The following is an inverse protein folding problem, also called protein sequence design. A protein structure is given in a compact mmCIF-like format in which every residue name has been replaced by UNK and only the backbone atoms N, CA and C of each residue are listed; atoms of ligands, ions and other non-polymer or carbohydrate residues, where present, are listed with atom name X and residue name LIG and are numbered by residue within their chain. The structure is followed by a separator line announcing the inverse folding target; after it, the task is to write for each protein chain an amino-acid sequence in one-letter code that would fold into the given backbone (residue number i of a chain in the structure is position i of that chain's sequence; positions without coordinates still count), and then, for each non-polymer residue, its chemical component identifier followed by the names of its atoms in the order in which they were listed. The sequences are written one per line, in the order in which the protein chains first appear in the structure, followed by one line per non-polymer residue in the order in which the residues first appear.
data_IF_864813773292
#
_entry.id   IF_864813773292
#
_cell.length_a   1.000
_cell.length_b   1.000
_cell.length_c   1.000
_cell.angle_alpha   90.00
_cell.angle_beta   90.00
_cell.angle_gamma   90.00
#
_symmetry.space_group_name_H-M   'P 1'
#
loop_
_entity.id
_entity.type
_entity.pdbx_description
1 polymer ?
#
# COMPACT_ATOMS: atom_id res chain seq x y z
N UNK A 1 -94.07 4.86 -54.84
CA UNK A 1 -93.91 6.40 -55.70
C UNK A 1 -92.75 6.88 -55.63
N UNK A 2 -92.28 7.08 -57.04
CA UNK A 2 -91.28 7.92 -57.46
C UNK A 2 -90.01 8.51 -56.77
N UNK A 3 -89.11 7.51 -57.48
CA UNK A 3 -88.40 7.79 -58.79
C UNK A 3 -87.30 9.74 -58.37
N UNK A 4 -86.20 9.34 -59.19
CA UNK A 4 -85.40 9.52 -59.60
C UNK A 4 -83.58 9.37 -59.61
N UNK A 5 -82.54 8.55 -59.55
CA UNK A 5 -81.91 8.60 -61.07
C UNK A 5 -81.32 10.19 -60.93
N UNK A 6 -80.59 9.82 -60.60
CA UNK A 6 -79.14 10.73 -61.42
C UNK A 6 -77.71 10.36 -60.91
N UNK A 7 -77.40 9.70 -62.42
CA UNK A 7 -75.53 9.39 -62.64
C UNK A 7 -74.46 10.24 -61.82
N UNK A 8 -73.19 9.41 -62.24
CA UNK A 8 -71.99 9.59 -63.15
C UNK A 8 -71.14 11.18 -63.03
N UNK A 9 -70.29 10.90 -62.80
CA UNK A 9 -68.93 11.41 -63.43
C UNK A 9 -67.56 11.28 -62.42
N UNK A 10 -67.19 10.62 -63.12
CA UNK A 10 -65.61 10.02 -62.43
C UNK A 10 -65.01 11.58 -62.33
N UNK A 11 -63.76 11.85 -61.17
CA UNK A 11 -62.68 12.34 -61.79
C UNK A 11 -61.67 12.03 -61.19
N UNK A 12 -60.58 10.68 -61.61
CA UNK A 12 -59.99 10.80 -61.37
C UNK A 12 -58.71 11.40 -60.81
N UNK A 13 -58.46 12.00 -59.58
CA UNK A 13 -57.08 12.82 -58.94
C UNK A 13 -56.20 12.07 -58.76
N UNK A 14 -55.19 12.01 -59.58
CA UNK A 14 -53.65 11.26 -59.27
C UNK A 14 -53.35 11.72 -57.89
N UNK A 15 -53.19 11.41 -56.93
CA UNK A 15 -52.32 11.82 -55.60
C UNK A 15 -50.84 11.34 -56.01
N UNK A 16 -50.11 11.78 -56.30
CA UNK A 16 -48.67 11.60 -56.65
C UNK A 16 -48.15 11.63 -55.14
N UNK A 17 -47.89 10.78 -53.95
CA UNK A 17 -47.24 10.16 -53.20
C UNK A 17 -45.93 10.92 -53.28
N UNK A 18 -45.20 11.59 -53.04
CA UNK A 18 -43.40 11.33 -52.67
C UNK A 18 -43.14 10.91 -51.61
N UNK A 19 -42.74 10.01 -51.76
CA UNK A 19 -42.26 9.62 -50.36
C UNK A 19 -40.58 10.66 -50.06
N UNK A 20 -40.31 11.56 -49.62
CA UNK A 20 -39.50 11.51 -49.50
C UNK A 20 -38.39 10.69 -48.11
N UNK A 21 -37.69 9.89 -49.08
CA UNK A 21 -36.55 9.16 -48.27
C UNK A 21 -35.39 10.50 -47.80
N UNK A 22 -35.99 10.80 -46.50
CA UNK A 22 -34.46 11.38 -45.43
C UNK A 22 -33.94 10.47 -44.79
N UNK A 23 -32.77 9.58 -46.21
CA UNK A 23 -31.36 9.17 -45.56
C UNK A 23 -31.01 9.93 -44.41
N UNK A 24 -31.52 9.83 -43.20
CA UNK A 24 -30.70 10.49 -41.87
C UNK A 24 -28.92 9.57 -41.70
N UNK A 25 -28.03 10.31 -42.26
CA UNK A 25 -26.76 10.24 -42.38
C UNK A 25 -26.25 10.27 -41.12
N UNK A 26 -26.76 9.03 -40.22
CA UNK A 26 -25.94 9.29 -38.51
C UNK A 26 -24.23 9.64 -39.10
N UNK A 27 -23.75 10.12 -38.77
CA UNK A 27 -22.15 10.47 -38.79
C UNK A 27 -22.00 9.83 -37.38
N UNK A 28 -21.36 8.55 -36.89
CA UNK A 28 -20.73 7.87 -36.18
C UNK A 28 -19.55 8.77 -36.19
N UNK A 29 -19.69 9.54 -35.57
CA UNK A 29 -18.20 10.48 -35.22
C UNK A 29 -17.29 9.07 -34.35
N UNK A 30 -16.11 8.93 -34.75
CA UNK A 30 -15.66 7.86 -33.85
C UNK A 30 -15.39 8.37 -33.01
N UNK A 31 -15.92 7.74 -31.36
CA UNK A 31 -15.35 8.68 -30.05
C UNK A 31 -13.80 8.00 -29.89
N UNK A 32 -13.10 9.29 -30.38
CA UNK A 32 -11.83 9.11 -29.80
C UNK A 32 -11.71 8.83 -28.38
N UNK A 33 -11.60 7.42 -28.25
CA UNK A 33 -11.07 7.22 -26.67
C UNK A 33 -10.11 8.30 -25.98
N UNK A 34 -9.70 9.36 -25.41
CA UNK A 34 -9.30 10.21 -24.84
C UNK A 34 -8.00 8.85 -24.31
N UNK A 35 -6.67 9.48 -23.93
CA UNK A 35 -5.67 9.26 -23.24
C UNK A 35 -6.06 8.26 -22.35
N UNK A 36 -6.07 7.16 -22.15
CA UNK A 36 -6.65 6.42 -20.83
C UNK A 36 -6.21 7.45 -19.65
N UNK A 37 -6.28 7.72 -19.07
CA UNK A 37 -6.05 8.69 -17.90
C UNK A 37 -5.61 7.70 -17.05
N UNK A 38 -5.24 6.92 -16.85
CA UNK A 38 -4.08 5.61 -16.07
C UNK A 38 -4.91 5.73 -14.34
N UNK A 39 -5.78 6.41 -14.06
CA UNK A 39 -6.26 6.16 -12.64
C UNK A 39 -7.76 6.52 -12.62
N UNK A 40 -8.05 6.34 -11.93
CA UNK A 40 -10.04 6.23 -11.40
C UNK A 40 -9.34 7.08 -9.95
N UNK A 41 -10.52 7.92 -9.85
CA UNK A 41 -10.74 8.82 -8.31
C UNK A 41 -12.23 8.12 -8.30
N UNK A 42 -12.58 8.32 -6.46
CA UNK A 42 -13.82 8.14 -5.91
C UNK A 42 -13.61 9.46 -4.19
N UNK A 43 -14.48 9.96 -4.75
CA UNK A 43 -14.45 10.95 -3.00
C UNK A 43 -15.70 10.40 -2.53
N UNK A 44 -15.41 11.05 -1.40
CA UNK A 44 -16.70 10.99 -0.56
C UNK A 44 -16.98 12.32 0.50
N UNK A 45 -17.83 13.41 0.53
CA UNK A 45 -17.54 14.52 1.69
C UNK A 45 -17.19 15.31 0.33
N UNK A 46 -16.35 16.64 0.72
CA UNK A 46 -16.44 17.43 0.08
C UNK A 46 -14.73 17.60 -0.74
N UNK A 47 -15.11 17.67 -2.49
CA UNK A 47 -14.07 17.58 -3.34
C UNK A 47 -12.89 19.04 -3.52
N UNK A 48 -13.56 19.74 -2.56
CA UNK A 48 -12.77 21.36 -2.88
C UNK A 48 -11.61 20.91 -2.00
N UNK A 49 -10.29 21.18 -2.11
CA UNK A 49 -8.89 21.59 -1.20
C UNK A 49 -9.30 21.65 -0.13
N UNK A 50 -8.91 21.06 1.21
CA UNK A 50 -9.50 21.70 2.61
C UNK A 50 -8.14 22.55 3.01
N UNK A 51 -8.61 23.55 3.39
CA UNK A 51 -6.97 24.52 4.16
C UNK A 51 -6.65 23.84 5.44
N UNK A 52 -5.22 23.68 5.11
CA UNK A 52 -4.17 22.70 6.23
C UNK A 52 -4.62 23.30 7.29
N UNK A 53 -4.92 21.93 8.55
CA UNK A 53 -5.14 22.11 10.16
C UNK A 53 -3.94 22.73 11.05
N UNK A 54 -3.85 23.22 11.51
CA UNK A 54 -2.88 24.18 12.08
C UNK A 54 -2.43 22.96 13.47
N UNK A 55 -3.41 22.27 13.23
CA UNK A 55 -3.64 20.56 14.50
C UNK A 55 -2.45 19.44 13.75
N UNK A 56 -2.58 19.61 12.55
CA UNK A 56 -1.71 18.47 11.70
C UNK A 56 -0.09 18.12 12.24
N UNK A 57 -0.04 16.92 12.62
CA UNK A 57 0.82 16.50 12.99
C UNK A 57 1.29 15.19 12.67
N UNK A 58 2.78 14.93 12.08
CA UNK A 58 3.22 13.83 10.92
C UNK A 58 3.45 12.52 12.45
N UNK A 59 3.23 11.26 11.57
CA UNK A 59 3.34 9.79 11.72
C UNK A 59 3.42 9.21 10.62
N UNK A 60 3.79 7.75 11.18
CA UNK A 60 3.84 6.61 10.56
C UNK A 60 3.34 5.41 11.13
N UNK A 61 2.07 4.80 10.50
CA UNK A 61 1.19 3.46 10.65
C UNK A 61 2.15 2.39 10.08
N UNK A 62 1.99 1.46 10.79
CA UNK A 62 2.53 0.48 9.95
C UNK A 62 1.61 -1.56 10.33
N UNK A 63 0.91 -1.27 9.59
CA UNK A 63 -0.03 -2.34 8.95
C UNK A 63 0.14 -3.62 8.98
N UNK A 64 0.49 -5.24 9.17
CA UNK A 64 0.30 -6.29 9.16
C UNK A 64 -0.54 -6.83 7.91
N UNK A 65 -1.79 -6.19 7.72
CA UNK A 65 -2.54 -6.68 7.10
C UNK A 65 -3.52 -7.79 7.75
N UNK A 66 -4.40 -8.31 6.41
CA UNK A 66 -6.21 -9.16 7.36
C UNK A 66 -6.82 -7.73 7.44
N UNK A 67 -7.71 -8.23 8.52
CA UNK A 67 -8.75 -7.18 8.50
C UNK A 67 -7.76 -6.38 9.02
N UNK A 68 -8.81 -4.87 8.83
CA UNK A 68 -8.05 -3.52 9.36
C UNK A 68 -8.04 -3.00 10.91
N UNK A 69 -7.17 -2.25 11.09
CA UNK A 69 -7.57 -2.02 12.59
C UNK A 69 -7.90 -0.71 12.54
N UNK A 70 -9.22 -0.21 13.41
CA UNK A 70 -9.65 0.79 13.25
C UNK A 70 -8.74 2.04 14.73
N UNK A 71 -8.27 1.51 15.23
CA UNK A 71 -7.72 2.72 16.11
C UNK A 71 -6.44 3.46 15.01
N UNK A 72 -5.47 2.46 14.38
CA UNK A 72 -4.72 3.23 13.50
C UNK A 72 -5.58 4.46 12.42
N UNK A 73 -6.47 3.91 11.87
CA UNK A 73 -6.93 4.77 11.17
C UNK A 73 -7.72 6.41 12.11
N UNK A 74 -8.15 5.62 13.13
CA UNK A 74 -8.63 6.89 14.00
C UNK A 74 -7.59 7.80 14.72
N UNK A 75 -6.31 7.11 14.95
CA UNK A 75 -5.09 7.53 15.08
C UNK A 75 -4.59 8.71 13.91
N UNK A 76 -4.63 8.22 12.62
CA UNK A 76 -4.16 9.23 11.83
C UNK A 76 -5.34 10.12 10.97
N UNK A 77 -6.40 10.01 11.69
CA UNK A 77 -7.35 11.13 11.47
C UNK A 77 -7.11 12.38 12.66
N UNK A 78 -7.02 11.65 13.81
CA UNK A 78 -6.79 12.52 14.79
C UNK A 78 -5.31 13.95 13.97
N UNK A 79 -4.43 13.21 13.41
CA UNK A 79 -3.14 13.61 13.29
C UNK A 79 -3.09 14.55 12.08
N UNK A 80 -4.12 14.39 11.63
CA UNK A 80 -4.77 15.17 10.10
C UNK A 80 -5.46 16.27 11.08
N UNK A 81 -6.30 16.23 11.94
CA UNK A 81 -6.54 17.39 12.60
C UNK A 81 -7.98 17.98 11.64
N UNK A 82 -8.70 17.33 10.90
CA UNK A 82 -9.78 17.32 9.73
C UNK A 82 -9.12 17.23 8.41
N UNK A 83 -9.32 17.81 7.46
CA UNK A 83 -9.33 18.26 6.25
C UNK A 83 -9.34 16.74 5.14
N UNK A 84 -8.41 16.37 4.08
CA UNK A 84 -8.61 15.93 3.22
C UNK A 84 -7.65 14.14 3.56
N UNK A 85 -8.70 12.86 3.72
CA UNK A 85 -7.59 11.72 4.02
C UNK A 85 -7.56 10.76 2.32
N UNK A 86 -6.69 10.79 1.92
CA UNK A 86 -6.32 9.88 0.39
C UNK A 86 -6.17 8.71 0.59
N UNK A 87 -6.45 7.47 0.03
CA UNK A 87 -5.95 6.22 -0.05
C UNK A 87 -5.18 6.13 -1.95
N UNK A 88 -4.49 5.46 -1.09
CA UNK A 88 -3.78 4.94 -3.07
C UNK A 88 -3.66 3.72 -3.10
N UNK A 89 -4.07 3.08 -4.42
CA UNK A 89 -3.70 1.61 -4.42
C UNK A 89 -3.37 1.37 -6.00
N UNK A 90 -3.20 0.52 -6.72
CA UNK A 90 -2.93 0.21 -7.96
C UNK A 90 -4.42 -0.50 -8.46
N UNK A 91 -5.03 -1.75 -7.37
CA UNK A 91 -6.33 -2.32 -8.24
C UNK A 91 -6.75 -2.22 -6.81
N UNK A 92 -8.53 -2.73 -7.11
CA UNK A 92 -9.20 -2.84 -5.71
C UNK A 92 -10.30 -1.73 -6.28
N UNK A 93 -11.15 -0.73 -5.29
CA UNK A 93 -12.51 -0.60 -5.07
C UNK A 93 -11.97 0.42 -4.12
N UNK A 94 -12.96 1.43 -3.56
CA UNK A 94 -12.65 2.58 -2.73
C UNK A 94 -13.42 2.46 -1.44
N UNK A 95 -13.50 1.14 -1.29
CA UNK A 95 -14.40 0.31 0.42
C UNK A 95 -13.63 1.17 1.31
N UNK A 96 -12.93 1.79 1.18
CA UNK A 96 -11.76 2.79 2.13
C UNK A 96 -13.02 3.73 2.47
N UNK A 97 -13.72 4.60 1.84
CA UNK A 97 -14.14 5.95 1.40
C UNK A 97 -15.60 5.42 2.37
N UNK A 98 -16.14 4.78 2.63
CA UNK A 98 -17.25 4.61 3.34
C UNK A 98 -16.30 4.09 4.76
N UNK A 99 -15.74 3.09 4.83
CA UNK A 99 -15.15 2.35 6.23
C UNK A 99 -14.63 3.65 7.00
N UNK A 100 -13.45 4.63 6.55
CA UNK A 100 -12.73 5.57 7.01
C UNK A 100 -13.77 6.60 7.43
N UNK A 101 -14.77 7.24 6.54
CA UNK A 101 -15.71 8.07 7.20
C UNK A 101 -16.45 7.99 8.22
N UNK A 102 -16.59 6.66 8.33
CA UNK A 102 -17.48 6.10 9.34
C UNK A 102 -16.06 6.30 10.90
N UNK A 103 -15.52 6.04 10.92
CA UNK A 103 -14.11 5.98 11.97
C UNK A 103 -13.75 7.53 12.33
N UNK A 104 -14.21 8.39 11.22
CA UNK A 104 -13.37 9.86 10.98
C UNK A 104 -14.32 10.52 10.40
N UNK A 105 -15.50 10.94 10.92
CA UNK A 105 -16.67 12.05 10.99
C UNK A 105 -16.56 13.75 10.71
N UNK A 106 -14.91 13.89 11.31
CA UNK A 106 -13.99 14.92 11.60
C UNK A 106 -13.22 15.47 10.02
N UNK A 107 -13.41 14.25 9.26
CA UNK A 107 -12.51 14.56 7.79
C UNK A 107 -13.38 15.41 6.69
N UNK A 108 -12.94 16.32 6.20
CA UNK A 108 -13.44 16.87 4.88
C UNK A 108 -14.02 16.36 3.83
N UNK A 109 -12.87 15.31 3.56
CA UNK A 109 -12.73 14.32 2.57
C UNK A 109 -12.36 13.36 2.63
N UNK A 110 -12.74 11.88 2.07
CA UNK A 110 -12.20 10.58 1.99
C UNK A 110 -12.03 10.51 0.36
N UNK A 111 -10.74 10.50 -0.15
CA UNK A 111 -10.43 10.04 -1.45
C UNK A 111 -9.59 8.70 -1.63
N UNK A 112 -10.13 7.71 -2.47
CA UNK A 112 -9.39 6.27 -3.08
C UNK A 112 -9.21 6.77 -4.59
N UNK A 113 -7.62 6.55 -4.85
CA UNK A 113 -7.26 6.89 -6.37
C UNK A 113 -6.71 5.58 -6.54
N UNK A 114 -7.26 4.92 -7.38
CA UNK A 114 -6.26 3.85 -8.36
C UNK A 114 -5.46 4.27 -9.34
N UNK A 115 -4.24 3.61 -9.18
CA UNK A 115 -3.54 4.55 -10.19
C UNK A 115 -2.54 3.15 -10.64
N UNK A 116 -3.15 2.75 -11.75
CA UNK A 116 -3.09 1.48 -12.70
C UNK A 116 -1.90 1.94 -14.05
N UNK A 117 -1.31 2.91 -14.42
CA UNK A 117 -0.06 3.10 -15.19
C UNK A 117 0.87 4.49 -14.49
N UNK A 118 2.04 4.43 -15.12
CA UNK A 118 3.09 5.51 -14.72
C UNK A 118 2.04 6.85 -15.51
N UNK A 119 1.51 6.87 -16.29
CA UNK A 119 0.86 7.94 -16.70
C UNK A 119 0.14 8.70 -15.97
N UNK A 120 -0.58 7.56 -15.30
CA UNK A 120 -1.68 7.77 -14.05
C UNK A 120 -0.82 8.72 -12.84
N UNK A 121 0.46 8.35 -12.70
CA UNK A 121 1.25 8.59 -11.26
C UNK A 121 1.96 9.49 -11.47
N UNK A 122 1.89 9.99 -12.66
CA UNK A 122 1.99 11.46 -13.19
C UNK A 122 1.09 12.51 -13.51
N UNK A 123 0.15 12.17 -13.23
CA UNK A 123 -1.55 13.25 -13.65
C UNK A 123 -1.19 14.14 -12.83
N UNK A 124 -1.15 15.44 -13.26
CA UNK A 124 -1.26 16.51 -12.10
C UNK A 124 -2.54 16.55 -11.64
N UNK A 125 -3.64 15.70 -11.72
CA UNK A 125 -4.43 15.39 -10.44
C UNK A 125 -4.06 14.82 -9.41
N UNK A 126 -3.76 13.58 -9.42
CA UNK A 126 -2.42 12.57 -8.98
C UNK A 126 -1.65 13.22 -7.90
N UNK A 127 -1.26 14.06 -8.53
CA UNK A 127 0.12 14.88 -7.78
C UNK A 127 -0.64 15.50 -7.01
N UNK A 128 -1.62 16.99 -7.19
CA UNK A 128 -2.20 17.44 -6.22
C UNK A 128 -3.02 16.83 -4.99
N UNK A 129 -3.60 16.29 -5.04
CA UNK A 129 -4.46 15.16 -4.05
C UNK A 129 -3.57 14.66 -3.36
N UNK A 130 -2.29 13.86 -3.87
CA UNK A 130 -1.39 13.32 -2.54
C UNK A 130 -1.03 14.87 -2.37
N UNK A 131 -0.43 15.75 -2.50
CA UNK A 131 0.38 16.46 -1.90
C UNK A 131 -0.61 17.43 -1.01
N UNK A 132 -1.61 17.81 -1.29
CA UNK A 132 -2.90 18.44 -0.53
C UNK A 132 -3.45 17.61 0.48
N UNK A 133 -3.07 16.42 0.77
CA UNK A 133 -3.78 15.19 1.65
C UNK A 133 -2.77 15.62 3.04
N UNK A 134 -4.02 15.86 4.30
CA UNK A 134 -4.07 15.31 5.31
C UNK A 134 -3.43 14.06 6.50
N UNK A 135 -4.13 13.10 5.66
CA UNK A 135 -3.43 12.46 5.83
C UNK A 135 -3.33 11.32 4.52
N UNK A 136 -2.69 10.16 4.51
CA UNK A 136 -2.02 9.15 2.94
C UNK A 136 -2.44 7.68 3.52
N UNK A 137 -3.03 7.02 3.08
CA UNK A 137 -3.21 5.93 3.19
C UNK A 137 -2.64 4.73 1.92
N UNK A 138 -1.63 3.15 2.04
CA UNK A 138 -0.99 2.68 1.05
C UNK A 138 -1.98 1.51 1.28
N UNK A 139 -2.78 1.33 0.44
CA UNK A 139 -3.67 -0.10 0.47
C UNK A 139 -2.83 -1.13 0.23
N UNK A 140 -3.36 -2.47 0.93
CA UNK A 140 -3.01 -3.39 0.86
C UNK A 140 -3.28 -3.77 -0.93
N UNK A 141 -2.22 -4.91 -1.46
CA UNK A 141 -2.30 -4.97 -2.86
C UNK A 141 -0.95 -5.69 -3.70
N UNK A 142 -0.12 -5.44 -4.85
CA UNK A 142 1.44 -6.43 -5.03
C UNK A 142 2.32 -5.41 -4.96
N UNK A 143 3.07 -5.39 -3.87
CA UNK A 143 4.43 -4.50 -3.92
C UNK A 143 4.96 -4.30 -5.00
N UNK A 144 5.12 -5.47 -5.79
CA UNK A 144 6.07 -5.16 -7.26
C UNK A 144 5.07 -3.88 -8.38
N UNK A 145 4.01 -4.04 -8.08
CA UNK A 145 3.53 -2.69 -9.35
C UNK A 145 3.69 -1.38 -8.43
N UNK A 146 3.02 -1.48 -6.81
CA UNK A 146 3.69 -0.26 -6.68
C UNK A 146 5.32 0.39 -7.00
N UNK A 147 6.00 -0.52 -6.86
CA UNK A 147 7.62 0.24 -7.10
C UNK A 147 7.80 0.09 -8.46
N UNK A 148 6.95 -0.79 -9.61
CA UNK A 148 6.85 -0.75 -11.12
C UNK A 148 6.59 0.85 -11.65
N UNK A 149 5.00 1.19 -11.05
CA UNK A 149 4.79 2.48 -11.87
C UNK A 149 4.65 3.38 -10.81
N UNK A 150 5.20 3.54 -9.79
CA UNK A 150 5.14 4.66 -8.77
C UNK A 150 6.52 5.62 -8.53
N UNK A 151 7.79 4.85 -8.72
CA UNK A 151 8.85 4.79 -8.97
C UNK A 151 9.60 6.01 -9.49
N UNK A 152 10.00 7.26 -9.53
CA UNK A 152 10.60 7.93 -10.30
C UNK A 152 9.02 9.12 -11.12
N UNK A 153 8.16 8.53 -10.43
CA UNK A 153 7.32 9.60 -11.07
C UNK A 153 6.70 10.56 -9.79
N UNK A 154 5.61 11.53 -10.31
CA UNK A 154 4.87 12.26 -9.01
C UNK A 154 4.14 11.98 -7.81
N UNK A 155 3.60 10.54 -7.76
CA UNK A 155 3.23 10.28 -6.84
C UNK A 155 4.41 9.85 -5.90
N UNK A 156 5.74 8.93 -6.03
CA UNK A 156 6.84 9.33 -5.33
C UNK A 156 6.88 10.47 -4.26
N UNK A 157 6.92 11.78 -5.05
CA UNK A 157 7.61 12.69 -4.74
C UNK A 157 6.55 13.72 -3.89
N UNK A 158 5.01 13.33 -4.44
CA UNK A 158 3.82 13.31 -3.06
C UNK A 158 4.17 13.05 -1.93
N UNK A 159 4.23 11.76 -1.95
CA UNK A 159 4.21 10.37 -0.72
C UNK A 159 5.47 11.11 -0.07
N UNK A 160 7.11 10.98 -0.72
CA UNK A 160 7.92 11.77 -0.01
C UNK A 160 7.77 13.32 0.79
N UNK A 161 7.14 14.43 -0.49
CA UNK A 161 6.39 15.72 0.08
C UNK A 161 5.69 15.34 1.83
N UNK A 162 4.97 14.33 2.04
CA UNK A 162 3.96 14.41 3.04
C UNK A 162 4.24 13.71 4.09
N UNK A 163 5.88 12.96 3.95
CA UNK A 163 6.79 12.44 4.88
C UNK A 163 7.67 13.68 5.62
N UNK A 164 8.07 13.93 4.66
CA UNK A 164 9.46 14.85 5.05
C UNK A 164 8.93 16.54 5.19
N UNK A 165 8.35 16.56 4.41
CA UNK A 165 7.94 18.43 4.20
C UNK A 165 6.92 18.48 4.93
N UNK A 166 5.65 18.11 4.16
CA UNK A 166 4.56 18.73 4.84
C UNK A 166 3.80 18.30 6.03
N UNK A 167 4.49 17.08 6.55
CA UNK A 167 4.48 16.36 8.01
C UNK A 167 2.70 16.24 8.00
N UNK A 168 2.29 14.98 7.44
CA UNK A 168 1.15 14.43 7.45
C UNK A 168 1.19 13.08 7.80
N UNK A 169 0.42 12.64 8.31
CA UNK A 169 0.42 10.66 8.74
C UNK A 169 0.34 10.22 7.67
N UNK A 170 1.60 9.35 7.38
CA UNK A 170 1.29 8.61 6.05
C UNK A 170 1.00 7.05 6.78
N UNK A 171 0.38 5.96 5.93
CA UNK A 171 0.34 4.76 6.71
C UNK A 171 0.29 3.68 5.45
N UNK A 172 0.67 2.47 5.77
CA UNK A 172 -0.04 1.18 4.77
C UNK A 172 -0.45 0.35 5.45
N UNK A 173 -0.37 -0.90 5.07
CA UNK A 173 -0.91 -2.49 5.25
C UNK A 173 -0.26 -3.22 3.99
N UNK A 174 0.35 -4.53 4.54
CA UNK A 174 0.65 -5.74 3.86
C UNK A 174 1.14 -4.87 2.30
N UNK A 175 0.88 -4.68 1.58
CA UNK A 175 1.94 -4.47 0.64
C UNK A 175 2.31 -2.61 0.90
N UNK A 176 1.34 -1.99 1.14
CA UNK A 176 1.84 -0.43 1.07
C UNK A 176 2.59 -0.62 2.60
N UNK A 177 2.49 -1.47 3.28
CA UNK A 177 3.51 -1.37 4.17
C UNK A 177 4.48 -1.27 3.80
N UNK A 178 4.92 -2.53 3.06
CA UNK A 178 6.06 -2.91 2.61
C UNK A 178 6.96 -1.65 1.93
N UNK A 179 6.25 -1.26 1.46
CA UNK A 179 6.90 0.23 0.33
C UNK A 179 7.67 1.20 0.88
N UNK A 180 6.72 1.11 2.29
CA UNK A 180 7.31 2.05 2.97
C UNK A 180 8.45 2.33 4.08
N UNK A 181 9.31 0.85 3.64
CA UNK A 181 10.64 0.77 4.15
C UNK A 181 11.44 1.15 3.16
N UNK A 182 12.73 1.04 3.96
CA UNK A 182 13.69 1.27 2.56
C UNK A 182 14.40 -0.11 1.88
N UNK A 183 14.32 -0.82 2.63
CA UNK A 183 14.47 -2.04 1.67
C UNK A 183 13.18 -2.95 1.64
N UNK A 184 12.91 -3.01 -0.07
CA UNK A 184 11.56 -3.52 -0.04
C UNK A 184 11.97 -4.78 -0.83
N UNK A 185 11.25 -5.87 -0.22
CA UNK A 185 10.74 -7.49 -0.76
C UNK A 185 10.05 -7.08 -1.88
N UNK A 186 9.96 -7.36 -3.15
CA UNK A 186 9.25 -7.16 -4.37
C UNK A 186 8.28 -7.85 -4.10
N UNK A 187 8.44 -9.42 -4.19
CA UNK A 187 7.65 -10.29 -5.03
C UNK A 187 7.79 -10.31 -6.44
N UNK A 188 8.58 -9.56 -6.93
CA UNK A 188 8.34 -9.22 -8.39
C UNK A 188 8.17 -10.49 -9.38
N UNK A 189 8.67 -11.80 -8.93
CA UNK A 189 8.83 -12.92 -9.65
C UNK A 189 8.14 -14.02 -9.04
N UNK A 190 7.31 -13.55 -8.31
CA UNK A 190 6.42 -14.69 -7.25
C UNK A 190 6.88 -14.13 -5.43
N UNK A 191 5.98 -15.56 -4.73
CA UNK A 191 6.40 -14.94 -3.53
C UNK A 191 7.55 -15.87 -2.88
N UNK A 192 8.40 -15.78 -1.99
CA UNK A 192 9.06 -16.85 -1.68
C UNK A 192 8.79 -17.30 -0.33
N UNK A 193 8.73 -18.48 -0.07
CA UNK A 193 8.55 -19.42 1.89
C UNK A 193 9.68 -19.01 2.29
N UNK A 194 9.61 -18.73 3.75
CA UNK A 194 10.45 -19.45 4.56
C UNK A 194 11.70 -20.31 4.10
N UNK A 195 11.32 -21.27 4.05
CA UNK A 195 11.41 -22.79 3.71
C UNK A 195 12.73 -22.50 2.61
N UNK A 196 12.25 -22.03 1.31
CA UNK A 196 12.97 -21.53 -0.11
C UNK A 196 13.83 -21.00 0.27
N UNK A 197 14.12 -19.75 0.52
CA UNK A 197 14.60 -18.56 1.39
C UNK A 197 15.94 -19.12 2.31
N UNK A 198 15.77 -19.48 3.02
CA UNK A 198 16.64 -20.45 3.93
C UNK A 198 17.24 -21.37 3.00
N UNK A 199 16.62 -22.22 2.25
CA UNK A 199 17.74 -23.16 1.31
C UNK A 199 18.45 -22.60 0.04
N UNK A 200 17.69 -21.58 -0.23
CA UNK A 200 18.97 -20.85 -0.97
C UNK A 200 18.49 -18.96 -0.79
N UNK A 201 19.58 -18.60 -0.19
CA UNK A 201 19.30 -17.12 -0.50
C UNK A 201 18.88 -16.31 -1.49
N UNK A 202 19.47 -16.76 -2.53
CA UNK A 202 19.13 -16.54 -3.96
C UNK A 202 18.27 -17.08 -4.95
N UNK A 203 17.39 -17.46 -4.42
CA UNK A 203 16.28 -18.29 -4.88
C UNK A 203 15.98 -17.06 -5.76
N UNK A 204 15.20 -17.27 -6.99
CA UNK A 204 14.41 -16.66 -8.14
C UNK A 204 13.28 -15.49 -7.33
N UNK A 205 12.76 -15.94 -6.43
CA UNK A 205 11.85 -14.64 -5.99
C UNK A 205 12.20 -14.11 -4.62
N UNK A 206 13.58 -14.24 -4.47
CA UNK A 206 14.04 -13.40 -3.56
C UNK A 206 14.39 -11.94 -4.28
N UNK A 207 13.75 -11.17 -4.55
CA UNK A 207 13.74 -10.07 -5.45
C UNK A 207 13.53 -8.79 -4.46
N UNK A 208 14.92 -8.35 -4.40
CA UNK A 208 15.00 -7.02 -3.21
C UNK A 208 15.42 -5.60 -4.25
N UNK A 209 14.47 -4.79 -3.58
CA UNK A 209 15.17 -3.24 -4.17
C UNK A 209 15.16 -2.30 -2.72
N UNK A 210 15.38 -1.00 -3.29
CA UNK A 210 15.41 0.10 -1.96
C UNK A 210 14.81 1.52 -2.79
N UNK A 211 14.70 2.21 -1.83
CA UNK A 211 14.37 3.73 -1.83
C UNK A 211 13.35 3.91 -2.80
N UNK A 212 11.92 3.25 -2.56
CA UNK A 212 11.09 3.72 -2.97
C UNK A 212 10.26 5.22 -2.22
N UNK A 213 10.27 5.45 -1.49
CA UNK A 213 9.76 6.18 -0.49
C UNK A 213 10.94 6.68 0.69
N UNK A 214 10.52 7.62 0.37
CA UNK A 214 12.48 8.54 1.61
C UNK A 214 11.78 8.41 2.49
N UNK A 215 11.70 7.72 3.81
CA UNK A 215 11.41 7.86 5.30
C UNK A 215 12.28 7.85 6.32
N UNK A 216 12.39 9.02 7.37
CA UNK A 216 13.56 8.62 8.09
C UNK A 216 13.47 7.59 9.26
N UNK A 217 12.00 7.78 9.17
CA UNK A 217 11.30 5.97 10.44
C UNK A 217 11.62 4.73 9.48
N UNK A 218 11.71 4.81 7.99
CA UNK A 218 12.38 3.46 7.31
C UNK A 218 13.01 3.23 6.39
N UNK A 219 14.49 4.12 6.95
CA UNK A 219 16.04 4.03 6.98
C UNK A 219 16.57 2.96 7.64
N UNK A 220 17.28 2.70 7.41
CA UNK A 220 18.05 1.42 7.33
C UNK A 220 17.50 -0.20 7.77
N UNK A 221 16.02 -0.32 7.41
CA UNK A 221 14.78 -1.07 7.20
C UNK A 221 13.92 -1.75 6.49
N UNK A 222 13.41 -3.26 6.63
CA UNK A 222 12.69 -4.01 5.72
C UNK A 222 11.83 -4.22 6.19
N UNK A 223 10.74 -3.89 5.82
CA UNK A 223 8.77 -4.49 6.83
C UNK A 223 8.38 -5.75 6.25
N UNK A 224 8.23 -6.63 6.31
CA UNK A 224 7.27 -7.84 5.97
C UNK A 224 5.80 -7.54 6.88
N UNK A 225 4.75 -8.13 6.21
CA UNK A 225 3.66 -8.38 6.59
C UNK A 225 3.24 -9.66 6.53
N UNK A 226 1.47 -10.11 7.53
CA UNK A 226 1.42 -11.41 7.54
C UNK A 226 2.17 -12.43 7.94
N UNK A 227 3.09 -12.03 9.06
CA UNK A 227 4.19 -11.94 9.47
C UNK A 227 4.64 -13.80 9.96
N UNK A 228 3.50 -14.00 11.10
CA UNK A 228 3.11 -15.74 11.60
C UNK A 228 2.13 -16.12 10.73
N UNK A 229 1.01 -15.55 10.16
CA UNK A 229 0.02 -15.97 9.44
C UNK A 229 0.56 -17.22 7.96
N UNK A 230 1.91 -16.27 7.73
CA UNK A 230 2.87 -17.01 6.44
C UNK A 230 3.86 -17.14 6.75
N UNK A 231 4.22 -17.63 8.12
CA UNK A 231 5.47 -18.02 7.96
C UNK A 231 6.68 -17.36 7.66
N UNK A 232 7.07 -16.06 7.82
CA UNK A 232 7.98 -14.59 7.31
C UNK A 232 9.04 -14.97 8.05
N UNK A 233 9.47 -14.75 9.19
CA UNK A 233 10.55 -15.53 9.58
C UNK A 233 11.41 -15.54 8.70
N UNK A 234 11.68 -16.50 8.31
CA UNK A 234 12.90 -17.56 7.98
C UNK A 234 13.22 -16.30 6.66
N UNK A 235 11.92 -16.09 5.88
CA UNK A 235 12.42 -15.17 4.89
C UNK A 235 13.14 -13.94 5.18
N UNK A 236 12.77 -13.08 5.95
CA UNK A 236 13.18 -11.75 6.32
C UNK A 236 14.44 -12.14 6.82
N UNK A 237 15.04 -13.50 7.43
CA UNK A 237 16.67 -12.98 7.74
C UNK A 237 17.53 -13.66 6.50
N UNK A 238 17.24 -14.60 5.59
CA UNK A 238 17.36 -13.85 4.18
C UNK A 238 17.66 -12.87 3.52
N UNK A 239 16.23 -12.10 3.72
CA UNK A 239 16.35 -10.90 3.38
C UNK A 239 17.43 -9.99 3.82
N UNK A 240 17.58 -10.06 5.32
CA UNK A 240 18.99 -9.13 5.99
C UNK A 240 20.15 -9.86 5.73
N UNK A 241 20.25 -10.67 5.81
CA UNK A 241 21.06 -11.46 4.80
C UNK A 241 21.87 -11.08 3.80
N UNK A 242 21.25 -10.70 2.25
CA UNK A 242 21.09 -10.29 0.75
C UNK A 242 21.24 -8.92 1.56
N UNK A 243 20.61 -8.25 2.12
CA UNK A 243 20.58 -6.74 2.31
C UNK A 243 22.81 -6.43 2.44
N UNK A 244 22.52 -6.87 3.73
CA UNK A 244 24.23 -6.84 4.05
C UNK A 244 25.26 -7.20 3.06
N UNK A 245 25.00 -8.47 2.08
CA UNK A 245 25.71 -8.81 0.87
C UNK A 245 25.81 -7.96 -0.50
N UNK A 246 24.83 -7.48 -0.27
CA UNK A 246 24.79 -6.33 -1.04
C UNK A 246 24.81 -5.07 -1.25
N UNK A 247 25.95 -5.36 -0.10
CA UNK A 247 26.37 -3.93 0.54
C UNK A 247 25.57 -2.76 1.01
N UNK A 248 23.96 -2.32 0.85
CA UNK A 248 23.33 -1.64 1.34
C UNK A 248 23.06 -1.17 2.62
N UNK A 249 23.57 -2.04 3.51
CA UNK A 249 23.77 -1.27 5.02
C UNK A 249 24.73 -2.85 5.72
N UNK A 250 25.42 -2.61 6.75
CA UNK A 250 25.84 -3.27 7.60
C UNK A 250 25.13 -4.26 8.22
N UNK A 251 24.35 -3.61 9.06
CA UNK A 251 23.53 -4.03 10.21
C UNK A 251 21.88 -3.53 9.65
N UNK A 252 21.57 -3.80 9.11
CA UNK A 252 20.20 -4.10 8.45
C UNK A 252 19.17 -4.61 9.34
N UNK A 253 18.10 -3.62 9.82
CA UNK A 253 16.66 -4.04 10.72
C UNK A 253 15.52 -4.42 10.16
N UNK A 254 15.28 -5.45 10.97
CA UNK A 254 13.91 -6.02 10.55
C UNK A 254 12.93 -5.76 10.76
N UNK A 255 11.66 -4.97 10.24
CA UNK A 255 10.56 -5.37 11.16
C UNK A 255 8.94 -6.37 10.60
N UNK A 256 9.41 -7.04 11.47
CA UNK A 256 7.88 -8.46 11.21
C UNK A 256 6.66 -7.60 11.86
N UNK A 257 5.13 -7.63 10.94
CA UNK A 257 4.12 -7.73 11.64
C UNK A 257 2.71 -8.29 11.09
N UNK A 258 2.40 -9.05 12.45
CA UNK A 258 1.36 -9.90 12.40
C UNK A 258 -0.03 -9.53 11.65
N UNK A 259 -0.88 -10.10 11.14
CA UNK A 259 -2.41 -9.55 10.72
C UNK A 259 -2.98 -9.29 11.78
N UNK A 260 -4.09 -8.45 11.41
CA UNK A 260 -5.14 -7.47 12.77
C UNK A 260 -4.05 -6.94 13.39
N UNK A 261 -3.03 -6.21 13.05
CA UNK A 261 -1.58 -5.77 14.16
C UNK A 261 -1.26 -4.59 13.07
N UNK A 262 -1.10 -3.17 13.75
CA UNK A 262 -0.64 -2.26 13.53
C UNK A 262 0.44 -1.13 14.37
N UNK A 263 1.34 -0.51 14.03
CA UNK A 263 2.14 -0.19 14.91
C UNK A 263 2.36 1.71 14.70
N UNK A 264 1.58 2.35 15.76
CA UNK A 264 1.56 3.52 15.56
C UNK A 264 2.86 4.36 15.65
N UNK A 265 3.41 5.03 15.05
CA UNK A 265 4.95 5.41 15.45
C UNK A 265 4.96 6.99 15.06
N UNK A 266 4.82 7.93 16.18
CA UNK A 266 5.42 9.07 16.58
C UNK A 266 6.67 9.85 15.49
N UNK A 267 6.84 10.91 15.57
CA UNK A 267 7.97 11.40 14.50
C UNK A 267 9.67 11.54 15.50
N UNK A 268 9.51 11.42 16.88
CA UNK A 268 10.53 10.37 17.43
C UNK A 268 11.01 9.18 17.80
N UNK A 269 10.34 8.40 16.79
CA UNK A 269 10.44 7.22 16.84
C UNK A 269 9.57 6.47 17.94
N UNK A 270 8.74 6.71 19.08
CA UNK A 270 8.21 5.89 19.50
C UNK A 270 7.10 5.32 18.70
N UNK A 271 7.00 4.20 19.00
CA UNK A 271 5.87 2.82 18.37
C UNK A 271 4.97 2.44 19.47
N UNK A 272 4.12 2.54 19.51
CA UNK A 272 2.70 1.87 20.43
C UNK A 272 2.16 0.88 19.32
N UNK A 273 2.09 -0.69 20.12
CA UNK A 273 1.09 -1.80 19.19
C UNK A 273 -0.48 -1.36 19.47
N UNK A 274 -0.95 -1.38 18.46
CA UNK A 274 -2.55 -1.95 18.38
C UNK A 274 -2.78 -3.25 17.50
N UNK A 275 -4.37 -3.47 17.82
CA UNK A 275 -4.53 -4.63 16.99
C UNK A 275 -4.27 -5.85 18.15
N UNK A 276 -4.40 -7.08 17.23
CA UNK A 276 -4.73 -8.49 18.57
C UNK A 276 -3.41 -9.58 18.15
N UNK A 277 -2.46 -8.96 17.59
CA UNK A 277 -0.85 -9.99 17.72
C UNK A 277 -0.13 -9.70 18.17
N UNK A 278 1.54 -9.55 17.22
CA UNK A 278 2.16 -8.72 17.76
C UNK A 278 3.29 -8.16 16.80
N UNK A 279 3.92 -7.44 16.88
CA UNK A 279 5.45 -6.80 16.01
C UNK A 279 6.98 -7.58 16.42
N UNK A 280 7.62 -7.94 15.55
CA UNK A 280 8.80 -8.54 15.60
C UNK A 280 9.93 -7.94 15.06
N UNK A 281 11.08 -6.79 16.23
CA UNK A 281 12.16 -6.29 15.71
C UNK A 281 13.46 -7.22 15.38
N UNK A 282 13.94 -7.38 14.40
CA UNK A 282 14.66 -8.38 14.00
C UNK A 282 16.19 -7.34 14.02
N UNK A 283 17.42 -7.59 14.53
CA UNK A 283 18.53 -6.55 14.25
C UNK A 283 19.82 -7.93 13.80
N UNK A 284 20.08 -7.73 12.26
CA UNK A 284 21.03 -8.45 11.46
C UNK A 284 22.23 -8.14 12.55
N UNK A 285 23.30 -8.77 12.66
CA UNK A 285 24.43 -9.23 13.31
C UNK A 285 25.28 -8.17 12.60
N UNK A 286 25.46 -8.04 11.30
CA UNK A 286 26.68 -8.29 10.38
C UNK A 286 26.45 -9.51 8.93
N UNK A 287 27.60 -9.72 8.51
CA UNK A 287 27.46 -10.59 7.64
C UNK A 287 26.94 -12.00 7.96
N UNK A 288 26.51 -12.87 7.05
CA UNK A 288 25.92 -14.19 7.39
C UNK A 288 27.68 -15.16 7.03
N UNK A 289 27.34 -16.13 8.01
CA UNK A 289 28.17 -17.28 7.64
C UNK A 289 28.98 -18.04 6.95
N UNK A 290 27.51 -18.10 6.28
CA UNK A 290 27.28 -18.64 4.82
C UNK A 290 26.40 -18.46 4.09
N UNK A 291 26.55 -17.86 2.62
CA UNK A 291 25.47 -16.81 1.40
C UNK A 291 26.23 -16.99 0.53
N UNK A 292 25.72 -18.09 -0.19
CA UNK A 292 25.66 -18.09 -1.78
C UNK A 292 24.77 -18.82 -2.13
N UNK A 293 24.64 -18.75 -3.86
CA UNK A 293 23.63 -19.42 -4.55
C UNK A 293 23.56 -21.05 -4.17
N UNK A 294 22.58 -21.38 -4.58
CA UNK A 294 21.93 -23.08 -4.26
C UNK A 294 22.83 -23.46 -3.24
N UNK A 295 22.85 -22.48 -2.05
CA UNK A 295 23.29 -23.21 -0.39
C UNK A 295 22.46 -22.50 -0.08
N UNK A 296 22.55 -23.65 1.09
CA UNK A 296 21.61 -23.09 2.17
C UNK A 296 22.27 -22.22 3.39
N UNK A 297 21.16 -20.90 3.67
CA UNK A 297 21.92 -20.33 4.76
C UNK A 297 22.35 -20.55 6.12
N UNK A 298 23.12 -19.94 6.48
CA UNK A 298 24.27 -19.91 7.69
C UNK A 298 24.18 -18.60 8.34
N UNK A 299 23.64 -18.51 9.60
CA UNK A 299 23.11 -16.74 9.84
C UNK A 299 22.64 -17.22 11.56
N UNK A 300 23.94 -16.30 12.36
CA UNK A 300 24.07 -16.77 14.04
C UNK A 300 23.60 -15.30 14.41
N UNK A 301 23.63 -15.12 15.76
CA UNK A 301 22.87 -14.23 16.59
C UNK A 301 21.87 -12.85 16.04
N UNK A 302 20.76 -13.49 15.12
CA UNK A 302 20.10 -12.76 14.56
C UNK A 302 19.04 -12.23 16.32
N UNK A 303 19.73 -10.94 16.53
CA UNK A 303 18.75 -10.20 17.55
C UNK A 303 17.29 -10.25 17.51
N UNK A 304 16.03 -10.89 18.57
CA UNK A 304 14.44 -10.15 18.21
C UNK A 304 13.83 -9.79 19.07
N UNK A 305 13.01 -8.78 19.12
CA UNK A 305 12.37 -8.47 20.39
C UNK A 305 10.78 -8.29 19.72
N UNK A 306 10.49 -9.18 20.28
CA UNK A 306 8.56 -9.40 19.73
C UNK A 306 7.90 -8.34 21.06
N UNK A 307 7.06 -7.95 20.53
CA UNK A 307 5.97 -6.73 21.25
C UNK A 307 4.18 -7.25 21.30
N UNK A 308 4.28 -7.70 22.21
CA UNK A 308 2.81 -7.66 22.02
C UNK A 308 1.86 -6.75 22.09
N UNK A 309 1.03 -6.50 21.63
CA UNK A 309 -0.39 -5.50 21.61
C UNK A 309 -0.37 -4.54 23.35
N UNK A 310 -0.41 -3.70 22.86
CA UNK A 310 -0.51 -2.35 24.54
C UNK A 310 1.47 -2.21 24.71
N UNK A 311 2.06 -3.32 23.88
CA UNK A 311 3.95 -3.24 24.25
C UNK A 311 4.41 -1.84 23.28
N UNK A 312 5.55 -1.40 23.49
CA UNK A 312 6.02 -0.24 22.73
C UNK A 312 7.53 -0.37 22.58
N UNK A 313 7.79 -0.01 21.22
CA UNK A 313 9.15 0.03 20.69
C UNK A 313 9.48 1.29 20.37
N UNK A 314 11.03 1.84 20.02
CA UNK A 314 10.96 2.58 19.94
C UNK A 314 11.77 2.23 18.49
N UNK A 315 12.14 3.05 17.22
CA UNK A 315 12.35 2.89 15.83
C UNK A 315 14.01 3.72 16.20
N UNK A 316 14.40 4.84 16.75
CA UNK A 316 15.69 5.43 16.74
C UNK A 316 16.66 4.70 17.85
N UNK A 317 16.22 4.82 19.05
CA UNK A 317 17.00 3.66 19.84
C UNK A 317 17.23 2.22 19.70
N UNK A 318 15.94 1.58 18.71
CA UNK A 318 15.66 0.20 18.67
C UNK A 318 15.50 -0.38 19.98
N UNK A 319 15.08 0.10 20.92
CA UNK A 319 14.53 -0.83 21.96
C UNK A 319 13.05 -0.41 22.41
N UNK A 320 12.70 -1.70 23.08
CA UNK A 320 11.39 -1.94 23.28
C UNK A 320 10.78 -2.04 24.84
N UNK A 321 9.69 -1.94 25.28
CA UNK A 321 9.19 -1.92 26.86
C UNK A 321 7.53 -3.26 26.44
N UNK A 322 7.43 -3.82 27.56
CA UNK A 322 6.55 -5.06 27.08
C UNK A 322 6.73 -6.25 26.39
N UNK A 323 7.58 -6.27 25.94
CA UNK A 323 8.33 -7.79 25.02
C UNK A 323 9.32 -8.39 25.45
N UNK A 324 9.43 -9.43 24.52
CA UNK A 324 10.44 -10.49 24.57
C UNK A 324 11.89 -9.93 23.73
N UNK A 325 13.08 -10.41 24.68
CA UNK A 325 13.78 -10.37 23.85
C UNK A 325 14.55 -12.14 23.57
N UNK A 326 14.72 -12.30 22.22
CA UNK A 326 15.24 -13.76 22.24
C UNK A 326 16.27 -13.76 20.98
N UNK A 327 16.83 -14.84 20.68
CA UNK A 327 17.84 -14.52 19.57
C UNK A 327 17.52 -15.69 18.75
N UNK A 328 17.54 -15.76 17.31
CA UNK A 328 17.20 -16.70 16.15
C UNK A 328 18.97 -16.78 15.66
N UNK A 329 18.86 -18.71 15.71
CA UNK A 329 20.12 -18.64 14.74
C UNK A 329 19.68 -19.71 13.30
N UNK A 330 20.53 -19.59 12.06
CA UNK A 330 20.27 -20.23 11.20
C UNK A 330 20.96 -21.18 10.96
N UNK A 331 21.59 -22.93 10.86
CA UNK A 331 22.30 -23.89 10.75
C UNK A 331 22.18 -24.37 8.98
N UNK A 332 22.78 -24.16 8.33
CA UNK A 332 22.68 -24.53 6.95
C UNK A 332 20.57 -24.80 6.68
N UNK A 333 20.67 -23.68 6.75
CA UNK A 333 18.63 -23.30 6.45
C UNK A 333 18.10 -23.57 7.62
N UNK A 334 18.43 -24.66 8.11
CA UNK A 334 17.41 -24.96 9.88
C UNK A 334 17.21 -23.69 10.91
N UNK A 335 16.14 -22.98 10.81
CA UNK A 335 16.36 -21.78 11.81
C UNK A 335 15.74 -22.48 13.56
N UNK A 336 16.56 -21.89 13.89
CA UNK A 336 16.51 -21.83 15.63
C UNK A 336 16.06 -21.19 16.75
N UNK A 337 15.70 -21.53 17.75
CA UNK A 337 15.30 -19.91 18.74
C UNK A 337 15.83 -20.31 19.78
N UNK A 338 16.20 -18.81 21.11
CA UNK A 338 16.25 -19.35 22.26
C UNK A 338 15.32 -19.30 23.29
N UNK A 339 14.18 -18.97 22.61
CA UNK A 339 12.70 -18.83 23.14
C UNK A 339 12.49 -20.36 24.12
N UNK A 340 11.47 -20.07 25.33
CA UNK A 340 11.02 -21.27 25.62
C UNK A 340 10.19 -22.21 24.53
N UNK A 341 11.04 -23.58 24.72
CA UNK A 341 10.15 -24.45 23.41
C UNK A 341 10.84 -24.19 22.35
N UNK A 342 11.77 -23.60 22.06
CA UNK A 342 12.22 -23.70 21.07
C UNK A 342 11.22 -22.84 19.89
N UNK A 343 10.26 -21.66 20.41
CA UNK A 343 9.67 -21.11 19.40
C UNK A 343 9.92 -20.26 18.46
N UNK A 344 9.87 -19.87 17.54
CA UNK A 344 10.04 -19.10 16.69
C UNK A 344 9.21 -17.93 16.49
N UNK A 345 7.81 -17.82 16.73
CA UNK A 345 7.12 -16.34 16.58
C UNK A 345 6.91 -16.40 18.41
#
# INVERSE_FOLDING_TARGET
MLTTLFTAASLRSLLTLVIAFVVMFIFVLPVYAGPKQGYQSFIVGNAADAPQSPALTSGLVLMGGGTDVDAAFQWMCQRAGGGDFVVIRTTGTDAYNPYIQQLCPQMDSIETIIITSTTGANSAYVSSHIQNAEALWIAGGDQSTYTSLWRGTAVQSGVDYLLNSKGAPVGGTSAGLAVLSQFIYTGARGSVTSSQALANPFHRYVTLERDLFQSSLGTNKLYDSHFVTRDRMGRSLAFLARIVNNSWASQPRGIGIDEQTAILVTPDGAGTMVGSGAAYFLQAPGPAQVLADNTPLSYFNIGVYKVPQGGTFNFSTWTGTGGVAYTLNVNAGSLTSTQAGGSIY
#
